data_IF_864973925941
#
_entry.id   IF_864973925941
#
_cell.length_a   1.000
_cell.length_b   1.000
_cell.length_c   1.000
_cell.angle_alpha   90.00
_cell.angle_beta   90.00
_cell.angle_gamma   90.00
#
_symmetry.space_group_name_H-M   'P 1'
#
loop_
_entity.id
_entity.type
_entity.pdbx_description
1 polymer ?
#
# COMPACT_ATOMS: atom_id res chain seq x y z
N UNK A 1 0.23 -65.32 76.21
CA UNK A 1 1.85 -65.13 76.12
C UNK A 1 2.55 -65.27 74.36
N UNK A 2 2.53 -63.39 74.26
CA UNK A 2 3.48 -63.30 73.17
C UNK A 2 3.97 -64.36 72.25
N UNK A 3 4.07 -64.16 70.52
CA UNK A 3 5.05 -63.51 70.16
C UNK A 3 4.80 -63.94 68.36
N UNK A 4 4.34 -62.59 67.84
CA UNK A 4 5.18 -61.87 67.09
C UNK A 4 6.35 -62.34 66.29
N UNK A 5 6.60 -62.70 65.02
CA UNK A 5 6.04 -61.59 63.75
C UNK A 5 7.23 -61.79 62.64
N UNK A 6 6.37 -61.20 61.33
CA UNK A 6 7.06 -61.17 59.97
C UNK A 6 7.01 -62.36 59.20
N UNK A 7 5.86 -61.80 58.34
CA UNK A 7 6.35 -62.46 57.08
C UNK A 7 6.97 -60.74 56.32
N UNK A 8 7.69 -61.17 55.10
CA UNK A 8 8.72 -60.74 54.16
C UNK A 8 7.41 -60.13 53.07
N UNK A 9 6.98 -58.84 52.93
CA UNK A 9 6.27 -58.67 51.65
C UNK A 9 7.71 -57.72 50.64
N UNK A 10 7.54 -58.46 49.68
CA UNK A 10 8.20 -58.02 48.14
C UNK A 10 7.60 -56.70 47.84
N UNK A 11 8.19 -55.54 47.70
CA UNK A 11 7.69 -54.55 46.47
C UNK A 11 8.06 -54.68 45.25
N UNK A 12 6.86 -54.52 44.66
CA UNK A 12 7.33 -54.80 43.03
C UNK A 12 6.82 -53.08 42.91
N UNK A 13 8.15 -52.13 42.07
CA UNK A 13 8.41 -51.29 42.05
C UNK A 13 7.68 -50.87 40.29
N UNK A 14 6.47 -50.13 39.89
CA UNK A 14 5.82 -50.24 38.89
C UNK A 14 6.48 -48.92 37.92
N UNK A 15 7.37 -48.70 36.69
CA UNK A 15 7.44 -47.96 36.10
C UNK A 15 6.58 -47.81 35.16
N UNK A 16 6.80 -46.64 35.43
CA UNK A 16 4.90 -45.60 34.45
C UNK A 16 5.96 -44.71 33.77
N UNK A 17 6.46 -45.42 31.92
CA UNK A 17 6.42 -44.70 31.04
C UNK A 17 5.51 -43.81 30.51
N UNK A 18 5.42 -42.29 31.07
CA UNK A 18 4.61 -41.47 30.26
C UNK A 18 5.28 -41.11 28.77
N UNK A 19 4.22 -41.37 27.90
CA UNK A 19 4.51 -41.12 26.62
C UNK A 19 3.95 -40.14 26.12
N UNK A 20 4.59 -38.65 26.44
CA UNK A 20 4.39 -37.43 26.14
C UNK A 20 4.01 -37.46 24.59
N UNK A 21 2.62 -37.15 24.08
CA UNK A 21 2.00 -36.66 22.96
C UNK A 21 2.35 -35.48 22.78
N UNK A 22 3.71 -35.48 21.36
CA UNK A 22 3.79 -33.86 21.10
C UNK A 22 2.77 -33.84 19.76
N UNK A 23 1.60 -33.13 20.61
CA UNK A 23 0.81 -32.39 19.68
C UNK A 23 1.36 -31.25 18.50
N UNK A 24 1.22 -31.49 17.30
CA UNK A 24 2.33 -30.62 16.24
C UNK A 24 1.38 -28.80 16.82
N UNK A 25 2.55 -28.35 17.10
CA UNK A 25 2.18 -27.02 17.57
C UNK A 25 1.95 -25.85 16.07
N UNK A 26 0.60 -25.90 15.41
CA UNK A 26 0.47 -25.20 14.64
C UNK A 26 1.73 -24.20 13.88
N UNK A 27 2.02 -24.59 12.79
CA UNK A 27 2.47 -23.60 11.81
C UNK A 27 1.75 -22.86 11.66
N UNK A 28 2.07 -21.28 12.41
CA UNK A 28 1.51 -20.25 12.26
C UNK A 28 1.24 -19.77 10.63
N UNK A 29 0.59 -20.12 9.74
CA UNK A 29 0.40 -20.12 8.26
C UNK A 29 1.09 -18.63 7.83
N UNK A 30 1.61 -18.37 7.03
CA UNK A 30 2.32 -17.02 6.96
C UNK A 30 0.63 -16.30 6.91
N UNK A 31 0.69 -15.03 7.62
CA UNK A 31 -0.38 -14.06 7.54
C UNK A 31 -1.02 -13.83 6.62
N UNK A 32 -2.04 -14.24 5.86
CA UNK A 32 -2.95 -13.89 4.52
C UNK A 32 -2.58 -12.15 4.63
N UNK A 33 -2.15 -11.70 3.23
CA UNK A 33 -2.45 -10.45 3.01
C UNK A 33 -3.88 -10.03 2.11
N UNK A 34 -4.33 -8.73 2.80
CA UNK A 34 -5.47 -8.37 2.27
C UNK A 34 -5.64 -7.78 0.67
N UNK A 35 -6.21 -8.80 -0.19
CA UNK A 35 -6.88 -8.68 -1.25
C UNK A 35 -7.96 -7.11 -1.60
N UNK A 36 -8.02 -6.65 -0.15
CA UNK A 36 -8.81 -5.35 -0.34
C UNK A 36 -8.48 -3.96 0.13
N UNK A 37 -7.26 -4.14 0.69
CA UNK A 37 -6.26 -2.96 0.80
C UNK A 37 -5.36 -2.63 -0.17
N UNK A 38 -4.93 -1.71 -1.03
CA UNK A 38 -4.37 -1.48 -1.91
C UNK A 38 -2.95 -0.55 -1.56
N UNK A 39 -2.05 -0.61 -1.70
CA UNK A 39 -0.86 0.56 -2.01
C UNK A 39 -0.24 1.33 -3.11
N UNK A 40 -1.08 2.71 -3.55
CA UNK A 40 0.03 3.43 -4.66
C UNK A 40 1.36 3.26 -4.52
N UNK A 41 2.28 2.58 -5.61
CA UNK A 41 3.55 2.51 -5.28
C UNK A 41 3.96 2.97 -6.68
N UNK A 42 5.25 3.61 -6.25
CA UNK A 42 6.34 4.70 -7.67
C UNK A 42 7.36 4.16 -8.11
N UNK A 43 7.46 3.73 -9.40
CA UNK A 43 8.30 2.51 -9.88
C UNK A 43 9.37 3.95 -10.07
N UNK A 44 9.64 5.09 -10.13
CA UNK A 44 10.62 6.03 -11.19
C UNK A 44 11.57 7.03 -10.66
N UNK A 45 11.91 5.90 -9.16
CA UNK A 45 13.40 6.89 -9.10
C UNK A 45 14.80 5.83 -9.53
N UNK A 46 15.51 6.84 -10.10
CA UNK A 46 16.79 6.19 -10.28
C UNK A 46 18.30 6.84 -10.12
N UNK A 47 18.90 6.01 -10.17
CA UNK A 47 20.42 6.62 -9.60
C UNK A 47 21.59 6.89 -10.64
N UNK A 48 21.49 6.86 -12.00
CA UNK A 48 22.81 6.40 -12.86
C UNK A 48 21.60 6.78 -14.47
N UNK A 49 21.08 8.08 -14.61
CA UNK A 49 21.07 9.55 -14.36
C UNK A 49 20.32 9.39 -13.20
N UNK A 50 20.02 10.54 -12.15
CA UNK A 50 19.58 11.05 -11.45
C UNK A 50 18.33 11.31 -11.65
N UNK A 51 16.66 10.63 -11.24
CA UNK A 51 15.56 10.30 -11.60
C UNK A 51 14.54 10.75 -10.32
N UNK A 52 13.98 11.32 -10.22
CA UNK A 52 12.73 12.21 -9.42
C UNK A 52 13.86 13.13 -8.56
N UNK A 53 14.72 12.09 -7.97
CA UNK A 53 15.83 12.57 -6.53
C UNK A 53 15.99 13.89 -6.55
N UNK A 54 16.52 14.29 -8.09
CA UNK A 54 16.59 15.90 -8.07
C UNK A 54 15.51 16.72 -8.43
N UNK A 55 14.43 16.37 -7.86
CA UNK A 55 13.55 17.57 -8.14
C UNK A 55 13.17 18.29 -7.51
N UNK A 56 12.72 19.63 -7.58
CA UNK A 56 12.77 20.86 -6.75
C UNK A 56 14.38 21.56 -7.29
N UNK A 57 15.24 21.30 -8.09
CA UNK A 57 16.45 21.73 -8.04
C UNK A 57 17.65 20.98 -6.76
N UNK A 58 17.27 20.14 -6.70
CA UNK A 58 18.40 19.15 -5.61
C UNK A 58 19.34 18.54 -6.33
N UNK A 59 19.90 18.62 -5.21
CA UNK A 59 21.45 17.64 -5.69
C UNK A 59 21.76 16.01 -4.65
N UNK A 60 21.03 14.70 -5.69
CA UNK A 60 21.48 13.79 -4.75
C UNK A 60 22.50 13.68 -4.53
N UNK A 61 23.48 12.84 -3.44
CA UNK A 61 22.43 11.50 -2.84
C UNK A 61 21.66 12.04 -1.48
N UNK A 62 22.20 13.15 -1.30
CA UNK A 62 22.29 13.93 0.43
C UNK A 62 21.72 15.03 0.20
N UNK A 63 21.19 15.51 -0.81
CA UNK A 63 20.04 16.97 -1.17
C UNK A 63 19.44 16.04 -1.85
N UNK A 64 17.46 15.68 -1.28
CA UNK A 64 16.67 15.58 -2.75
C UNK A 64 15.73 15.98 -2.15
N UNK A 65 15.00 16.22 -3.47
CA UNK A 65 13.58 16.70 -3.49
C UNK A 65 12.18 16.07 -2.44
N UNK A 66 12.25 15.61 -1.44
CA UNK A 66 11.23 15.36 -0.40
C UNK A 66 12.04 15.78 1.06
N UNK A 67 10.64 15.53 1.74
CA UNK A 67 11.12 16.38 2.68
C UNK A 67 11.22 15.50 4.06
N UNK A 68 11.01 13.96 3.91
CA UNK A 68 11.44 13.06 4.57
C UNK A 68 12.92 12.23 3.50
N UNK A 69 13.57 11.50 4.32
CA UNK A 69 14.60 10.80 3.53
C UNK A 69 14.10 8.96 3.75
N UNK A 70 14.72 8.29 2.37
CA UNK A 70 14.21 7.13 2.53
C UNK A 70 15.46 5.96 3.06
N UNK A 71 14.91 5.42 4.06
CA UNK A 71 15.88 4.38 4.49
C UNK A 71 16.76 3.69 3.72
N UNK A 72 16.65 3.18 3.01
CA UNK A 72 17.27 2.89 1.40
C UNK A 72 18.32 3.85 1.04
N UNK A 73 17.92 5.51 1.53
CA UNK A 73 19.31 6.20 0.60
C UNK A 73 17.90 7.00 -0.67
N UNK A 74 18.54 7.65 -1.58
CA UNK A 74 18.40 7.34 -2.99
C UNK A 74 18.49 6.58 -3.57
N UNK A 75 17.71 6.05 -3.71
CA UNK A 75 17.55 3.99 -4.30
C UNK A 75 17.34 4.67 -5.75
N UNK A 76 17.80 3.05 -6.43
CA UNK A 76 17.05 2.87 -7.68
C UNK A 76 15.84 1.88 -7.83
N UNK A 77 14.85 2.09 -8.51
CA UNK A 77 13.35 1.32 -8.55
C UNK A 77 13.75 -0.16 -8.24
N UNK A 78 14.51 -0.99 -9.46
CA UNK A 78 14.32 -1.51 -9.70
C UNK A 78 15.20 -2.45 -8.67
N UNK A 79 16.43 -1.74 -8.15
CA UNK A 79 17.49 -2.62 -7.20
C UNK A 79 16.32 -2.66 -5.68
N UNK A 80 15.61 -1.50 -5.29
CA UNK A 80 14.54 -1.45 -4.63
C UNK A 80 13.55 -2.42 -4.33
N UNK A 81 12.94 -2.88 -5.19
CA UNK A 81 11.63 -3.80 -5.35
C UNK A 81 11.72 -5.00 -4.83
N UNK A 82 12.53 -5.80 -4.36
CA UNK A 82 12.65 -6.77 -3.15
C UNK A 82 12.68 -6.40 -1.93
N UNK A 83 13.39 -5.45 -1.50
CA UNK A 83 13.10 -4.78 -0.25
C UNK A 83 11.97 -4.20 0.09
N UNK A 84 11.20 -3.28 -0.87
CA UNK A 84 9.75 -2.70 -0.83
C UNK A 84 8.84 -3.81 -0.47
N UNK A 85 8.94 -5.06 -1.68
CA UNK A 85 7.62 -6.19 -1.33
C UNK A 85 7.94 -6.69 0.21
N UNK A 86 9.15 -6.46 0.38
CA UNK A 86 9.29 -7.22 2.10
C UNK A 86 8.05 -6.18 2.97
N UNK A 87 8.69 -4.95 2.50
CA UNK A 87 8.01 -3.72 3.62
C UNK A 87 6.06 -4.05 3.09
N UNK A 88 6.03 -3.80 1.84
CA UNK A 88 4.20 -4.29 1.41
C UNK A 88 3.67 -5.51 2.44
N UNK A 89 4.33 -6.47 2.37
CA UNK A 89 3.86 -8.05 3.47
C UNK A 89 3.89 -7.40 4.20
N UNK A 90 5.04 -6.42 5.71
CA UNK A 90 4.82 -6.17 6.26
C UNK A 90 3.92 -5.39 6.86
N UNK A 91 3.37 -4.38 5.86
CA UNK A 91 1.66 -3.49 6.40
C UNK A 91 0.65 -4.45 6.05
N UNK A 92 0.69 -5.57 5.62
CA UNK A 92 -0.04 -6.54 5.59
C UNK A 92 -1.12 -6.46 4.41
N UNK A 93 -1.21 -5.53 3.63
CA UNK A 93 -1.79 -5.38 2.27
C UNK A 93 -0.99 -6.41 1.30
N UNK A 94 -2.19 -6.49 0.65
CA UNK A 94 -1.51 -7.42 -0.43
C UNK A 94 -1.32 -7.39 -1.94
N UNK A 95 -1.59 -5.83 -2.01
CA UNK A 95 -1.48 -4.93 -3.67
C UNK A 95 -0.98 -3.65 -3.69
N UNK A 96 -0.08 -3.57 -4.73
CA UNK A 96 0.53 -2.40 -4.89
C UNK A 96 -0.43 -1.97 -6.27
N UNK A 97 -0.50 -0.48 -6.09
CA UNK A 97 -0.90 -0.06 -7.57
C UNK A 97 0.42 0.92 -7.85
N UNK A 98 0.71 0.07 -9.46
CA UNK A 98 1.78 0.37 -9.80
C UNK A 98 1.66 1.56 -10.42
N UNK A 99 2.13 3.08 -10.50
CA UNK A 99 1.95 3.92 -11.02
C UNK A 99 2.43 3.81 -12.94
N UNK A 100 1.97 4.29 -14.03
CA UNK A 100 2.15 3.34 -15.21
C UNK A 100 2.09 4.74 -16.07
N UNK A 101 2.76 4.84 -17.02
CA UNK A 101 3.03 6.26 -17.84
C UNK A 101 2.73 6.26 -18.99
N UNK A 102 2.63 4.86 -19.77
CA UNK A 102 2.41 5.14 -20.95
C UNK A 102 3.42 3.51 -21.83
N UNK A 103 3.08 2.68 -22.72
CA UNK A 103 3.74 1.86 -23.13
C UNK A 103 5.57 2.62 -23.44
N UNK A 104 5.93 1.75 -23.27
CA UNK A 104 7.51 2.25 -23.41
C UNK A 104 8.08 3.52 -22.54
N UNK A 105 7.31 3.57 -21.37
CA UNK A 105 7.76 4.82 -19.97
C UNK A 105 9.15 4.01 -19.19
N UNK A 106 9.67 4.79 -18.77
CA UNK A 106 11.00 4.14 -17.66
C UNK A 106 9.86 3.03 -17.13
N UNK A 107 8.64 3.60 -16.48
CA UNK A 107 7.78 2.50 -15.69
C UNK A 107 7.50 1.46 -15.91
N UNK A 108 7.19 1.17 -17.93
CA UNK A 108 6.25 0.17 -18.51
C UNK A 108 7.84 -1.20 -18.41
N UNK A 109 9.20 -0.48 -19.05
CA UNK A 109 10.46 -0.73 -18.41
C UNK A 109 10.90 -1.91 -17.36
N UNK A 110 10.07 -1.28 -16.45
CA UNK A 110 10.23 -2.06 -14.69
C UNK A 110 9.00 -2.92 -14.62
N UNK A 111 8.24 -3.17 -15.26
CA UNK A 111 7.09 -4.21 -15.01
C UNK A 111 7.74 -5.40 -14.42
N UNK A 112 8.43 -6.12 -15.14
CA UNK A 112 8.34 -7.71 -14.86
C UNK A 112 9.26 -7.60 -13.77
N UNK A 113 10.37 -6.64 -13.41
CA UNK A 113 11.36 -6.79 -12.08
C UNK A 113 10.57 -6.66 -10.71
N UNK A 114 9.65 -5.45 -11.17
CA UNK A 114 8.64 -5.13 -9.69
C UNK A 114 7.62 -6.45 -9.45
N UNK A 115 6.78 -7.38 -10.98
CA UNK A 115 6.16 -7.77 -10.70
C UNK A 115 6.85 -9.50 -10.30
N UNK A 116 7.96 -9.51 -10.71
CA UNK A 116 9.02 -10.57 -9.98
C UNK A 116 8.91 -10.41 -8.61
N UNK A 117 9.30 -9.46 -7.88
CA UNK A 117 9.64 -9.22 -6.34
C UNK A 117 8.20 -9.24 -5.79
N UNK A 118 7.50 -9.16 -6.55
CA UNK A 118 5.84 -8.85 -5.54
C UNK A 118 5.29 -10.40 -6.22
N UNK A 119 5.84 -11.46 -6.88
CA UNK A 119 5.46 -12.69 -6.74
C UNK A 119 6.25 -13.48 -6.06
N UNK A 120 7.74 -13.93 -5.26
CA UNK A 120 7.96 -14.01 -4.60
C UNK A 120 7.86 -14.15 -3.08
N UNK A 121 6.76 -12.68 -2.88
CA UNK A 121 6.10 -11.80 -1.79
C UNK A 121 4.83 -12.22 -1.78
N UNK A 122 4.27 -13.42 -2.72
CA UNK A 122 2.61 -13.64 -2.82
C UNK A 122 2.08 -11.64 -2.81
N UNK A 123 2.58 -10.87 -2.67
CA UNK A 123 1.93 -9.93 -3.72
C UNK A 123 1.83 -9.43 -4.92
N UNK A 124 0.32 -8.73 -5.16
CA UNK A 124 -0.18 -8.91 -6.64
C UNK A 124 -0.20 -7.11 -6.86
N UNK A 125 0.04 -6.49 -8.50
CA UNK A 125 0.11 -5.68 -9.03
C UNK A 125 -1.22 -5.17 -9.85
N UNK A 126 -1.78 -4.18 -8.87
CA UNK A 126 -2.75 -3.68 -9.73
C UNK A 126 -1.83 -2.21 -10.62
N UNK A 127 -3.07 -1.64 -11.03
CA UNK A 127 -2.15 -0.56 -12.22
C UNK A 127 -2.89 1.41 -12.07
N UNK A 128 -1.98 1.87 -11.94
CA UNK A 128 -1.98 3.37 -12.11
C UNK A 128 -2.04 4.08 -12.88
N UNK A 129 -3.43 3.95 -14.10
CA UNK A 129 -2.71 4.85 -15.45
C UNK A 129 -2.83 5.78 -14.88
N UNK A 130 -1.84 6.45 -15.15
CA UNK A 130 -1.45 7.91 -15.20
C UNK A 130 -1.76 8.73 -16.27
N UNK A 131 -2.05 10.16 -16.13
CA UNK A 131 -2.38 11.31 -17.24
C UNK A 131 -1.29 11.54 -18.57
N UNK A 132 -0.77 10.72 -19.05
CA UNK A 132 0.16 10.79 -19.67
C UNK A 132 -0.26 11.67 -20.83
N UNK A 133 0.15 12.01 -22.00
CA UNK A 133 -0.06 13.23 -22.79
C UNK A 133 -0.59 12.33 -23.78
N UNK A 134 -1.85 12.93 -24.16
CA UNK A 134 -2.80 12.88 -25.20
C UNK A 134 -3.38 11.58 -25.25
N UNK A 135 -3.95 11.31 -23.63
CA UNK A 135 -4.42 9.71 -23.37
C UNK A 135 -6.59 10.18 -23.52
N UNK A 136 -6.74 9.03 -23.56
CA UNK A 136 -8.29 9.38 -24.19
C UNK A 136 -9.05 7.93 -24.01
N UNK A 137 -10.17 7.84 -23.93
CA UNK A 137 -10.85 6.39 -22.91
C UNK A 137 -10.40 5.38 -24.10
N UNK A 138 -10.25 6.18 -25.26
CA UNK A 138 -10.39 4.58 -26.24
C UNK A 138 -8.75 4.05 -25.79
N UNK A 139 -7.45 4.96 -25.47
CA UNK A 139 -6.04 4.94 -25.57
C UNK A 139 -5.84 4.06 -24.48
N UNK A 140 -6.89 4.36 -23.27
CA UNK A 140 -6.96 3.82 -21.72
C UNK A 140 -7.46 2.65 -22.19
N UNK A 141 -8.32 1.80 -22.95
CA UNK A 141 -8.47 0.93 -23.24
C UNK A 141 -7.80 -0.13 -23.80
N UNK A 142 -6.80 0.32 -24.63
CA UNK A 142 -5.84 -0.43 -25.47
C UNK A 142 -4.77 -0.66 -24.72
N UNK A 143 -4.27 0.23 -23.71
CA UNK A 143 -3.50 -0.19 -22.90
C UNK A 143 -3.92 -1.07 -21.45
N UNK A 144 -5.26 -1.03 -21.61
CA UNK A 144 -5.73 -2.09 -20.59
C UNK A 144 -5.50 -3.66 -21.23
N UNK A 145 -5.79 -3.31 -21.89
CA UNK A 145 -5.74 -4.96 -23.24
C UNK A 145 -4.15 -5.21 -23.50
N UNK A 146 -3.02 -3.86 -23.66
CA UNK A 146 -1.70 -4.33 -23.33
C UNK A 146 -1.38 -5.27 -22.47
N UNK A 147 -1.56 -4.57 -21.11
CA UNK A 147 -1.47 -4.95 -19.71
C UNK A 147 -2.11 -5.97 -19.57
N UNK A 148 -2.42 -6.78 -20.17
CA UNK A 148 -3.59 -7.83 -20.00
C UNK A 148 -3.24 -8.72 -20.98
N UNK A 149 -2.64 -8.46 -22.14
CA UNK A 149 -1.97 -9.41 -23.07
C UNK A 149 -0.28 -9.89 -22.70
N UNK A 150 0.18 -8.62 -22.50
CA UNK A 150 1.79 -8.63 -21.95
C UNK A 150 2.25 -8.98 -20.70
N UNK A 151 1.34 -9.38 -19.72
CA UNK A 151 1.17 -9.90 -18.24
C UNK A 151 0.33 -10.35 -17.54
N UNK A 152 -0.88 -10.74 -17.99
CA UNK A 152 -1.90 -11.33 -17.48
C UNK A 152 -1.70 -12.78 -16.65
N UNK A 153 -0.88 -13.51 -17.58
CA UNK A 153 -0.60 -14.62 -17.13
C UNK A 153 0.81 -14.66 -15.53
N UNK A 154 1.24 -13.76 -15.44
CA UNK A 154 2.10 -13.14 -14.24
C UNK A 154 1.78 -13.54 -13.34
N UNK A 155 1.97 -14.71 -12.36
CA UNK A 155 1.20 -15.15 -10.67
C UNK A 155 1.54 -13.41 -9.87
N UNK A 156 1.82 -12.37 -10.12
CA UNK A 156 1.53 -11.40 -9.73
C UNK A 156 0.68 -10.44 -10.08
N UNK A 157 -0.10 -10.30 -11.52
CA UNK A 157 -0.74 -9.91 -12.07
C UNK A 157 -2.16 -9.72 -11.34
N UNK A 158 -2.52 -7.83 -11.40
CA UNK A 158 -4.36 -8.06 -10.84
C UNK A 158 -4.80 -7.63 -11.84
N UNK A 159 -6.00 -7.91 -12.45
CA UNK A 159 -6.51 -7.27 -13.34
C UNK A 159 -7.72 -5.94 -12.87
N UNK A 160 -7.01 -5.22 -11.92
CA UNK A 160 -7.69 -3.87 -11.53
C UNK A 160 -6.83 -2.51 -11.78
N UNK A 161 -7.63 -1.41 -12.40
CA UNK A 161 -6.94 -0.26 -12.71
C UNK A 161 -7.78 1.06 -12.42
N UNK A 162 -7.08 1.90 -12.22
CA UNK A 162 -7.17 2.98 -11.32
C UNK A 162 -6.97 3.93 -12.09
N UNK A 163 -7.82 5.10 -12.66
CA UNK A 163 -7.75 6.13 -13.43
C UNK A 163 -7.60 7.24 -12.79
N UNK A 164 -6.14 7.40 -12.96
CA UNK A 164 -5.84 8.77 -12.41
C UNK A 164 -6.37 10.02 -13.26
N UNK A 165 -6.65 10.98 -13.04
CA UNK A 165 -7.56 12.30 -13.49
C UNK A 165 -8.79 11.75 -14.11
N UNK A 166 -9.11 11.20 -13.78
CA UNK A 166 -10.16 10.22 -14.81
C UNK A 166 -11.79 11.25 -15.37
N UNK A 167 -11.87 12.70 -14.47
CA UNK A 167 -12.51 13.73 -14.69
C UNK A 167 -12.19 14.56 -15.94
N UNK A 168 -10.82 14.41 -16.94
CA UNK A 168 -10.50 14.93 -17.57
C UNK A 168 -11.34 14.53 -18.86
N UNK A 169 -11.45 13.19 -19.25
CA UNK A 169 -12.05 12.95 -20.62
C UNK A 169 -13.78 12.73 -19.79
N UNK A 170 -14.91 13.26 -20.43
CA UNK A 170 -15.94 13.34 -20.79
C UNK A 170 -16.72 11.72 -20.73
N UNK A 171 -16.27 10.99 -21.57
CA UNK A 171 -17.36 10.19 -21.93
C UNK A 171 -16.04 8.57 -21.61
N UNK A 172 -16.61 7.52 -21.23
CA UNK A 172 -15.56 6.77 -20.65
C UNK A 172 -16.45 4.98 -20.66
N UNK A 173 -17.38 5.13 -21.85
CA UNK A 173 -18.03 4.35 -22.63
C UNK A 173 -17.43 3.10 -23.66
N UNK A 174 -15.99 3.63 -23.95
CA UNK A 174 -15.06 2.93 -24.23
C UNK A 174 -14.82 1.83 -23.38
N UNK A 175 -15.11 1.61 -22.37
CA UNK A 175 -14.52 0.81 -21.23
C UNK A 175 -15.25 -0.43 -21.10
N UNK A 176 -16.62 -0.30 -22.13
CA UNK A 176 -17.42 -1.61 -21.97
C UNK A 176 -16.62 -2.35 -22.65
N UNK A 177 -15.81 -2.60 -23.48
CA UNK A 177 -14.82 -3.35 -24.32
C UNK A 177 -13.73 -4.42 -23.31
N UNK A 178 -13.40 -3.75 -21.34
CA UNK A 178 -12.50 -4.40 -20.98
C UNK A 178 -13.64 -4.41 -19.85
N UNK A 179 -14.91 -4.38 -19.34
CA UNK A 179 -15.31 -4.41 -18.10
C UNK A 179 -15.71 -5.76 -17.49
N UNK A 180 -15.88 -6.90 -18.43
CA UNK A 180 -16.39 -7.96 -18.04
C UNK A 180 -14.98 -9.18 -17.59
N UNK A 181 -13.65 -8.29 -17.93
CA UNK A 181 -12.42 -8.68 -17.48
C UNK A 181 -11.62 -7.99 -16.60
N UNK A 182 -12.23 -7.13 -16.19
CA UNK A 182 -11.36 -5.61 -15.24
C UNK A 182 -11.92 -4.80 -14.29
N UNK A 183 -11.02 -4.72 -13.11
CA UNK A 183 -12.51 -3.54 -12.44
C UNK A 183 -11.46 -2.62 -13.02
N UNK A 184 -12.40 -1.33 -13.47
CA UNK A 184 -11.43 -0.18 -13.65
C UNK A 184 -12.32 0.86 -12.61
N UNK A 185 -11.55 1.70 -11.68
CA UNK A 185 -11.99 2.79 -10.88
C UNK A 185 -11.91 4.39 -11.56
N UNK A 186 -12.83 5.29 -11.27
CA UNK A 186 -12.48 6.41 -11.53
C UNK A 186 -12.15 7.26 -9.69
N UNK A 187 -11.29 8.19 -10.65
CA UNK A 187 -11.02 8.89 -9.18
C UNK A 187 -11.87 10.26 -9.24
N UNK A 188 -12.80 10.00 -8.42
CA UNK A 188 -13.87 10.77 -7.54
C UNK A 188 -14.72 10.46 -6.73
N UNK A 189 -15.60 11.98 -6.35
CA UNK A 189 -16.31 11.23 -5.46
C UNK A 189 -18.26 11.89 -5.60
N UNK A 190 -17.60 12.49 -6.94
CA UNK A 190 -18.84 12.99 -8.04
C UNK A 190 -19.28 11.50 -8.79
N UNK A 191 -20.77 10.92 -7.92
CA UNK A 191 -21.56 9.70 -8.36
C UNK A 191 -21.72 9.78 -10.19
N UNK A 192 -21.97 11.29 -10.65
CA UNK A 192 -22.29 11.53 -11.86
C UNK A 192 -21.60 11.26 -12.80
N UNK A 193 -20.37 11.20 -12.49
CA UNK A 193 -18.93 10.94 -13.59
C UNK A 193 -18.44 9.73 -13.58
N UNK A 194 -19.12 8.76 -13.00
CA UNK A 194 -18.58 7.19 -13.07
C UNK A 194 -19.26 6.07 -13.81
N UNK A 195 -20.26 6.59 -14.55
CA UNK A 195 -20.42 5.70 -15.83
C UNK A 195 -19.20 4.72 -16.17
N UNK A 196 -19.96 3.89 -16.59
CA UNK A 196 -18.61 2.63 -17.04
C UNK A 196 -18.01 2.29 -15.51
N UNK A 197 -17.39 2.61 -15.14
CA UNK A 197 -16.86 2.52 -13.83
C UNK A 197 -17.33 1.27 -13.06
N UNK A 198 -16.57 0.28 -12.83
CA UNK A 198 -16.69 -0.71 -11.45
C UNK A 198 -16.77 -0.42 -10.24
N UNK A 199 -16.19 1.18 -9.86
CA UNK A 199 -16.40 1.24 -8.83
C UNK A 199 -15.35 3.07 -8.69
N UNK A 200 -15.29 3.50 -7.73
CA UNK A 200 -14.24 5.05 -7.48
C UNK A 200 -13.25 4.91 -6.26
N UNK A 201 -12.68 5.81 -6.18
CA UNK A 201 -11.68 6.29 -5.27
C UNK A 201 -11.01 7.56 -5.62
N UNK A 202 -10.03 7.96 -4.28
CA UNK A 202 -10.23 9.43 -4.15
C UNK A 202 -8.65 9.92 -4.19
N UNK A 203 -6.90 8.77 -4.44
CA UNK A 203 -6.04 9.44 -4.70
C UNK A 203 -5.71 10.25 -3.41
N UNK A 204 -6.35 11.44 -3.23
CA UNK A 204 -5.24 12.15 -2.33
C UNK A 204 -5.92 12.47 -0.79
N UNK A 205 -4.59 12.30 0.04
CA UNK A 205 -4.20 12.09 1.48
C UNK A 205 -5.02 13.77 2.02
N UNK A 206 -5.31 14.49 1.42
CA UNK A 206 -5.79 15.66 2.25
C UNK A 206 -7.21 15.56 2.22
N UNK A 207 -7.81 15.06 1.36
CA UNK A 207 -9.24 14.59 1.21
C UNK A 207 -9.91 13.73 2.60
N UNK A 208 -8.51 12.99 2.82
CA UNK A 208 -8.96 12.26 3.35
C UNK A 208 -9.00 12.16 4.81
N UNK A 209 -8.58 13.42 5.35
CA UNK A 209 -8.41 14.33 6.72
C UNK A 209 -9.84 14.63 6.77
N UNK A 210 -10.48 15.10 5.81
CA UNK A 210 -12.14 15.48 6.17
C UNK A 210 -12.99 14.49 5.08
N UNK A 211 -12.51 13.91 4.48
CA UNK A 211 -13.61 12.88 3.97
C UNK A 211 -14.75 13.57 2.82
N UNK A 212 -14.74 14.54 2.18
CA UNK A 212 -15.50 15.09 1.63
C UNK A 212 -16.43 14.43 0.49
N UNK A 213 -17.78 14.41 0.61
CA UNK A 213 -18.46 13.77 -0.03
C UNK A 213 -18.41 12.44 -0.17
N UNK A 214 -17.48 11.52 1.21
CA UNK A 214 -17.04 9.85 0.89
C UNK A 214 -18.48 9.30 1.71
N UNK A 215 -19.37 10.31 2.48
CA UNK A 215 -20.45 9.31 2.81
C UNK A 215 -21.35 9.09 1.48
N UNK A 216 -21.74 10.13 0.44
CA UNK A 216 -22.17 10.13 -0.51
C UNK A 216 -21.95 8.78 -1.18
N UNK A 217 -20.52 8.93 -1.71
CA UNK A 217 -19.88 8.24 -2.61
C UNK A 217 -20.14 6.67 -2.15
N UNK A 218 -19.51 6.31 -0.66
CA UNK A 218 -20.03 4.89 -0.32
C UNK A 218 -21.12 4.46 -0.25
N UNK A 219 -22.34 5.04 -0.03
CA UNK A 219 -23.74 5.16 0.43
C UNK A 219 -24.11 4.39 -1.43
N UNK A 220 -24.04 5.59 -2.49
CA UNK A 220 -24.11 4.90 -3.91
C UNK A 220 -23.26 3.96 -4.37
N UNK A 221 -22.10 3.56 -3.95
CA UNK A 221 -21.11 2.37 -4.21
C UNK A 221 -22.00 1.03 -3.64
N UNK A 222 -22.44 1.32 -2.52
CA UNK A 222 -23.15 0.21 -1.90
C UNK A 222 -24.44 -0.23 -2.44
N UNK A 223 -25.12 0.91 -3.13
CA UNK A 223 -26.64 0.75 -3.52
C UNK A 223 -26.65 -0.12 -5.01
N UNK A 224 -25.71 0.34 -5.51
CA UNK A 224 -25.13 0.00 -7.19
C UNK A 224 -24.19 -1.33 -7.11
N UNK A 225 -23.94 -2.04 -6.00
CA UNK A 225 -22.64 -2.77 -6.16
C UNK A 225 -21.28 -2.71 -6.27
N UNK A 226 -20.90 -1.34 -6.03
CA UNK A 226 -19.74 -0.32 -7.04
C UNK A 226 -18.26 -0.70 -5.91
N UNK A 227 -17.53 -1.03 -6.50
CA UNK A 227 -16.25 -0.70 -4.92
C UNK A 227 -15.90 0.72 -4.99
N UNK A 228 -16.22 0.85 -3.60
CA UNK A 228 -15.62 1.98 -2.96
C UNK A 228 -13.83 1.74 -2.63
N UNK A 229 -12.87 2.44 -3.00
CA UNK A 229 -11.98 2.57 -2.48
C UNK A 229 -11.24 4.13 -2.05
N UNK A 230 -11.70 4.65 -0.87
CA UNK A 230 -11.24 5.90 -0.43
C UNK A 230 -10.00 5.81 0.14
N UNK A 231 -8.98 6.58 -0.41
CA UNK A 231 -7.70 7.36 -0.28
C UNK A 231 -7.59 7.46 0.77
N UNK A 232 -6.65 7.02 2.03
CA UNK A 232 -5.87 7.36 3.17
C UNK A 232 -4.25 7.60 3.08
N UNK A 233 -3.95 8.53 3.90
CA UNK A 233 -2.51 8.92 3.94
C UNK A 233 -2.12 9.16 4.92
N UNK A 234 -0.89 9.03 5.97
CA UNK A 234 -0.29 9.68 6.94
C UNK A 234 -0.04 10.74 6.94
N UNK A 235 0.16 11.69 6.25
CA UNK A 235 0.52 13.03 6.01
C UNK A 235 0.40 13.52 4.58
N UNK A 236 0.55 14.63 4.89
CA UNK A 236 1.33 15.32 3.30
C UNK A 236 2.26 16.48 3.26
N UNK A 237 3.00 16.96 2.81
CA UNK A 237 4.31 17.81 2.43
C UNK A 237 4.83 17.89 1.26
N UNK A 238 5.28 18.84 0.36
CA UNK A 238 5.71 18.87 -0.85
C UNK A 238 6.57 19.81 -1.45
N UNK A 239 7.04 20.94 0.04
CA UNK A 239 7.23 21.77 -0.30
C UNK A 239 9.07 21.84 -0.42
N UNK A 240 9.87 20.69 -0.49
CA UNK A 240 11.03 20.72 -1.09
C UNK A 240 10.87 20.02 -2.45
N UNK A 241 9.88 19.39 -2.40
CA UNK A 241 10.07 18.62 -4.11
C UNK A 241 9.34 20.28 -4.88
N UNK A 242 8.37 20.86 -4.82
CA UNK A 242 7.66 22.17 -5.50
C UNK A 242 7.65 23.04 -4.73
N UNK A 243 9.49 24.02 -4.89
CA UNK A 243 9.28 24.90 -4.03
C UNK A 243 8.34 26.03 -4.55
N UNK A 244 7.71 27.02 -3.61
CA UNK A 244 6.46 27.71 -3.50
C UNK A 244 5.06 27.45 -3.76
N UNK A 245 5.38 26.02 -3.63
CA UNK A 245 3.21 25.27 -3.98
C UNK A 245 2.96 26.05 -2.37
N UNK A 246 1.14 25.94 -2.81
CA UNK A 246 0.27 25.96 -1.60
C UNK A 246 -0.12 25.06 -1.60
N UNK A 247 -0.03 24.18 -2.10
CA UNK A 247 -0.94 22.84 -1.27
C UNK A 247 -0.69 22.93 0.04
N UNK A 248 -2.42 22.74 0.76
CA UNK A 248 -2.03 22.74 2.33
C UNK A 248 -1.36 20.97 2.87
N UNK A 249 -0.30 21.76 3.76
CA UNK A 249 0.14 20.69 4.62
C UNK A 249 -0.87 19.78 5.31
N UNK A 250 -0.58 18.31 5.38
CA UNK A 250 -1.30 17.63 6.50
C UNK A 250 -0.41 16.50 7.59
N UNK A 251 -0.28 17.16 8.49
CA UNK A 251 0.52 16.86 9.71
C UNK A 251 0.37 15.53 10.11
N UNK A 252 1.73 14.73 10.71
CA UNK A 252 1.07 13.70 10.62
C UNK A 252 0.45 13.27 12.09
N UNK A 253 0.29 14.30 13.21
CA UNK A 253 0.55 14.37 14.35
C UNK A 253 0.73 13.06 15.16
N UNK A 254 1.95 12.58 15.13
CA UNK A 254 2.61 11.60 15.60
C UNK A 254 2.23 9.97 15.51
N UNK A 255 1.18 10.15 13.87
CA UNK A 255 0.31 9.11 14.05
C UNK A 255 -0.99 9.02 14.10
N UNK A 256 -1.51 9.97 14.62
CA UNK A 256 -2.88 10.44 14.77
C UNK A 256 -3.82 11.30 13.70
N UNK A 257 -3.35 11.83 12.40
CA UNK A 257 -3.90 11.89 11.44
C UNK A 257 -4.26 10.39 10.77
N UNK A 258 -3.12 10.06 10.22
CA UNK A 258 -3.53 8.72 9.61
C UNK A 258 -4.38 7.36 9.84
N UNK A 259 -4.58 7.54 11.66
CA UNK A 259 -5.64 6.93 12.40
C UNK A 259 -7.00 7.62 11.88
N UNK A 260 -7.23 8.51 12.02
CA UNK A 260 -8.21 9.40 12.14
C UNK A 260 -8.98 8.81 10.04
N UNK A 261 -8.14 9.08 9.41
CA UNK A 261 -8.19 8.78 8.00
C UNK A 261 -8.88 7.14 8.00
N UNK A 262 -8.37 6.31 7.98
CA UNK A 262 -8.69 4.55 8.17
C UNK A 262 -10.02 4.58 9.19
N UNK A 263 -10.44 5.38 10.14
CA UNK A 263 -11.76 5.48 10.74
C UNK A 263 -12.51 6.09 9.90
N UNK A 264 -12.28 7.32 9.14
CA UNK A 264 -13.07 8.00 7.91
C UNK A 264 -13.78 6.78 6.98
N UNK A 265 -12.63 5.90 6.26
CA UNK A 265 -12.53 4.81 5.45
C UNK A 265 -13.84 3.66 5.91
N UNK A 266 -13.56 3.66 7.33
CA UNK A 266 -14.89 2.68 7.87
C UNK A 266 -16.21 2.91 8.05
N UNK A 267 -16.37 4.08 8.39
CA UNK A 267 -17.35 5.04 8.92
C UNK A 267 -17.72 5.17 7.60
N UNK A 268 -17.24 5.54 7.03
CA UNK A 268 -17.96 6.01 5.12
C UNK A 268 -17.87 4.46 4.29
N UNK A 269 -18.46 3.04 4.32
CA UNK A 269 -18.71 2.20 4.33
C UNK A 269 -17.35 1.77 3.02
N UNK A 270 -16.16 1.90 3.22
CA UNK A 270 -15.38 1.43 2.07
C UNK A 270 -15.83 -0.44 2.15
N UNK A 271 -15.78 -0.77 0.62
CA UNK A 271 -15.29 -1.69 0.44
C UNK A 271 -13.81 -2.03 0.29
N UNK A 272 -13.10 -1.64 -0.06
CA UNK A 272 -11.37 -1.64 0.00
C UNK A 272 -10.84 0.00 0.32
N UNK A 273 -9.84 -0.59 0.26
CA UNK A 273 -8.96 1.00 0.89
C UNK A 273 -7.99 0.97 0.24
N UNK A 274 -8.05 2.61 -0.69
CA UNK A 274 -6.27 2.51 -1.09
C UNK A 274 -5.49 3.39 -0.06
N UNK A 275 -4.00 3.35 -0.04
CA UNK A 275 -3.12 3.96 0.70
C UNK A 275 -2.18 4.87 -0.05
N UNK A 276 -2.39 6.24 -0.12
CA UNK A 276 -1.56 7.06 -0.74
C UNK A 276 -0.67 7.63 0.44
N UNK A 277 0.54 6.67 0.56
CA UNK A 277 1.45 6.26 -0.66
C UNK A 277 2.34 5.06 -0.46
N UNK A 278 2.75 3.84 -0.87
CA UNK A 278 4.11 3.25 -0.36
C UNK A 278 4.98 4.40 -0.04
N UNK A 279 5.21 4.87 -1.68
CA UNK A 279 6.52 5.51 -1.38
C UNK A 279 6.50 6.69 -2.76
N UNK A 280 5.39 7.44 -2.64
CA UNK A 280 5.35 9.07 -2.88
C UNK A 280 5.69 9.95 -2.18
N UNK A 281 7.71 9.92 -2.35
CA UNK A 281 8.69 10.93 -1.56
C UNK A 281 8.41 12.48 -1.83
N UNK A 282 8.09 12.56 -3.00
CA UNK A 282 7.76 13.99 -3.28
C UNK A 282 6.66 14.50 -2.29
N UNK A 283 5.79 14.35 -1.94
CA UNK A 283 4.25 14.28 -1.61
C UNK A 283 4.57 14.47 0.03
N UNK A 284 5.86 13.62 0.36
CA UNK A 284 5.73 13.47 1.85
C UNK A 284 4.46 12.45 2.55
N UNK A 285 3.42 11.96 1.58
CA UNK A 285 2.72 10.91 2.14
C UNK A 285 2.95 9.30 2.18
N UNK A 286 4.39 9.14 2.02
CA UNK A 286 4.97 8.00 2.38
C UNK A 286 4.81 6.97 3.48
N UNK A 287 4.05 5.93 3.58
CA UNK A 287 4.68 4.74 4.62
C UNK A 287 5.57 3.71 4.60
N UNK A 288 6.33 3.99 3.36
CA UNK A 288 8.30 3.36 3.47
C UNK A 288 9.10 4.03 4.36
N UNK A 289 9.55 3.35 4.85
CA UNK A 289 9.91 3.87 5.87
C UNK A 289 11.02 4.70 5.54
N UNK A 290 11.39 5.91 6.53
CA UNK A 290 12.34 6.87 6.64
C UNK A 290 13.55 6.63 7.32
N UNK A 291 14.39 7.48 7.07
CA UNK A 291 15.50 7.53 7.88
C UNK A 291 15.68 8.30 8.99
N UNK A 292 15.91 7.91 10.34
CA UNK A 292 15.77 8.14 11.84
C UNK A 292 17.13 9.08 11.91
N UNK A 293 18.09 8.45 10.53
CA UNK A 293 19.64 9.66 11.03
C UNK A 293 19.99 10.32 9.37
N UNK A 294 18.69 11.49 8.96
CA UNK A 294 18.93 11.35 7.52
C UNK A 294 20.51 12.61 7.34
N UNK A 295 20.92 12.47 6.16
CA UNK A 295 21.79 13.50 5.84
C UNK A 295 21.48 15.08 6.78
N UNK A 296 22.89 15.42 7.33
CA UNK A 296 22.82 16.54 7.94
C UNK A 296 22.62 17.76 7.37
N UNK A 297 22.42 18.86 7.87
CA UNK A 297 21.83 20.57 7.37
C UNK A 297 20.32 20.79 6.31
N UNK A 298 20.25 19.51 5.64
CA UNK A 298 18.95 19.52 4.88
C UNK A 298 17.64 19.97 5.34
N UNK A 299 16.69 19.86 6.67
CA UNK A 299 16.44 19.52 7.53
C UNK A 299 15.11 18.65 7.37
N UNK A 300 15.31 17.85 6.88
CA UNK A 300 14.51 16.32 6.66
C UNK A 300 13.98 16.02 7.99
N UNK A 301 12.86 15.95 7.99
CA UNK A 301 11.45 15.47 8.89
C UNK A 301 12.02 13.85 8.80
N UNK A 302 11.22 13.22 10.17
CA UNK A 302 11.32 11.94 10.34
C UNK A 302 10.13 11.39 11.05
N UNK A 303 10.46 10.02 11.18
CA UNK A 303 9.13 8.84 12.03
C UNK A 303 9.08 9.14 13.60
N UNK A 304 10.12 9.70 14.02
CA UNK A 304 10.55 9.99 15.68
C UNK A 304 8.88 10.72 16.03
N UNK A 305 8.55 10.22 17.47
CA UNK A 305 7.20 10.16 17.54
C UNK A 305 6.26 9.49 17.48
N UNK A 306 6.29 9.21 16.22
CA UNK A 306 5.00 8.19 15.81
C UNK A 306 4.80 7.11 16.23
N UNK A 307 3.49 6.97 16.77
CA UNK A 307 2.66 5.96 17.80
C UNK A 307 3.92 5.76 18.89
N UNK A 308 4.48 6.56 19.32
CA UNK A 308 5.26 6.47 20.30
C UNK A 308 6.90 5.96 20.44
N UNK A 309 7.08 5.54 19.03
CA UNK A 309 8.41 4.77 18.66
C UNK A 309 9.36 5.70 18.43
N UNK A 310 10.71 5.56 18.71
CA UNK A 310 11.89 6.52 18.55
C UNK A 310 13.02 5.87 18.05
N UNK A 311 14.09 6.47 17.19
CA UNK A 311 15.10 6.13 16.21
C UNK A 311 14.79 5.26 15.62
N UNK A 312 15.88 4.11 14.85
CA UNK A 312 15.49 3.32 14.40
C UNK A 312 13.92 2.51 14.44
N UNK A 313 13.50 2.65 15.37
CA UNK A 313 12.18 1.59 15.75
C UNK A 313 11.04 2.52 14.73
N UNK A 314 11.36 3.82 14.38
CA UNK A 314 10.17 4.77 14.43
C UNK A 314 10.27 4.56 12.87
N UNK A 315 11.41 3.82 12.01
CA UNK A 315 11.23 3.83 10.75
C UNK A 315 9.92 3.24 9.98
N UNK A 316 9.87 2.24 10.84
CA UNK A 316 8.95 1.14 10.45
C UNK A 316 7.42 1.65 11.03
N UNK A 317 7.21 2.96 11.77
CA UNK A 317 5.79 2.76 12.43
C UNK A 317 4.78 2.62 11.48
N UNK A 318 4.48 3.31 10.54
CA UNK A 318 3.69 3.55 9.14
C UNK A 318 3.26 2.55 9.13
N UNK A 319 4.35 1.46 8.43
CA UNK A 319 3.81 -0.02 8.07
C UNK A 319 3.42 -0.68 9.33
N UNK A 320 3.59 -0.50 10.30
CA UNK A 320 3.37 -1.44 11.48
C UNK A 320 1.80 -1.05 11.97
N UNK A 321 1.66 0.65 11.55
CA UNK A 321 0.24 0.94 11.71
C UNK A 321 -0.46 0.20 10.83
N UNK A 322 -0.31 0.32 9.61
CA UNK A 322 -0.94 -0.15 8.45
C UNK A 322 -1.49 -1.62 8.26
N UNK A 323 -0.32 -2.18 9.07
CA UNK A 323 -0.73 -3.92 9.14
C UNK A 323 -1.81 -3.77 10.71
N UNK A 324 -1.77 -3.08 11.73
CA UNK A 324 -2.89 -2.85 12.23
C UNK A 324 -4.53 -2.61 11.84
N UNK A 325 -4.82 -1.47 10.79
CA UNK A 325 -5.74 -1.11 9.98
C UNK A 325 -5.84 -2.15 9.18
N UNK A 326 -5.42 -2.49 8.28
CA UNK A 326 -5.33 -4.75 7.93
C UNK A 326 -6.20 -4.97 8.51
N UNK A 327 -6.03 -5.51 9.72
CA UNK A 327 -6.46 -6.59 10.69
C UNK A 327 -7.43 -6.03 11.04
N UNK A 328 -7.48 -4.76 11.33
CA UNK A 328 -9.03 -4.16 12.19
C UNK A 328 -9.73 -4.58 10.51
N UNK A 329 -9.70 -3.64 9.24
CA UNK A 329 -10.58 -3.64 8.38
C UNK A 329 -10.76 -5.34 7.44
N UNK A 330 -9.93 -5.80 7.42
CA UNK A 330 -10.38 -6.90 6.86
C UNK A 330 -11.73 -7.61 7.89
N UNK A 331 -11.44 -7.44 9.10
CA UNK A 331 -12.36 -8.35 10.31
C UNK A 331 -13.63 -7.61 10.09
N UNK A 332 -13.69 -6.43 10.38
CA UNK A 332 -14.88 -5.34 10.16
C UNK A 332 -15.30 -5.91 8.06
N UNK A 333 -14.83 -6.35 7.26
CA UNK A 333 -15.48 -6.40 6.38
C UNK A 333 -15.37 -7.65 5.66
N UNK A 334 -15.26 -8.69 6.35
CA UNK A 334 -15.01 -10.06 6.38
C UNK A 334 -16.53 -10.59 6.02
#
# INVERSE_FOLDING_TARGET
>A
MRASAKRRNLVLTALVMMLAVLLPVPQAGAARLSDKVHLFYYPWYGTSPWRHWQQGGHTPPDDIGADLYPALGAYDSATAADRHMKWVRRSGAGVIVYSWWGQGSYEDGLIRTVMDAAAKRGVKVAWHLEPYEGRTAASTVADIQYLNQAYGTHPAFHNVFYVFWSLQIADWSALEQVNDDNIVLAQTTDTSKIAHFNGLYTYDGIAGATAPGWKQAGEYAKANGLIWAPSVAPGYIDDRAVPGNTTPTVTRDDGAAYDKQWNNALTNQATWVSVTSFNEWHEGSVIEPADSSPPPGYGYQTFDGAYGKRGKAAETAYLDRTKYWVDRFDRERS
#
